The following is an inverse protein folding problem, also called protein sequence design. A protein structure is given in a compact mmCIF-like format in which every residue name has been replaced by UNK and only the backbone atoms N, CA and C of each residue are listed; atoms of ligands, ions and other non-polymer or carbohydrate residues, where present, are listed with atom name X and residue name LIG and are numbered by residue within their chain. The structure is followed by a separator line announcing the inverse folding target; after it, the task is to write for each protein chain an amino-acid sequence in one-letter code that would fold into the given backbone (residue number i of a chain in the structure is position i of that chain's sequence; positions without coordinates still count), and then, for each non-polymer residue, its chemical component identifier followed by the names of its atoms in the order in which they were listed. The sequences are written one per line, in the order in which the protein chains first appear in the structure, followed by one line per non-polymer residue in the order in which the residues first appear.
data_IF_145880702131
#
_entry.id   IF_145880702131
#
_cell.length_a   1.000
_cell.length_b   1.000
_cell.length_c   1.000
_cell.angle_alpha   90.00
_cell.angle_beta   90.00
_cell.angle_gamma   90.00
#
_symmetry.space_group_name_H-M   'P 1'
#
loop_
_entity.id
_entity.type
_entity.pdbx_description
1 polymer ?
#
# COMPACT_ATOMS: atom_id res chain seq x y z
N UNK A 1 -50.50 -22.16 -23.83
CA UNK A 1 -51.11 -21.87 -22.64
C UNK A 1 -51.17 -20.95 -22.29
N UNK A 2 -50.17 -20.07 -22.64
CA UNK A 2 -50.07 -18.12 -21.93
C UNK A 2 -51.02 -17.42 -22.90
N UNK A 3 -51.41 -17.91 -24.24
CA UNK A 3 -52.07 -16.77 -24.79
C UNK A 3 -53.84 -16.73 -24.03
N UNK A 4 -54.09 -18.00 -23.66
CA UNK A 4 -55.42 -18.17 -23.04
C UNK A 4 -55.37 -17.54 -21.85
N UNK A 5 -54.41 -17.60 -20.61
CA UNK A 5 -54.29 -16.70 -19.76
C UNK A 5 -53.86 -15.38 -19.34
N UNK A 6 -53.30 -15.07 -20.65
CA UNK A 6 -53.44 -13.41 -20.51
C UNK A 6 -55.10 -13.08 -21.37
N UNK A 7 -55.36 -13.67 -22.00
CA UNK A 7 -56.99 -13.22 -22.01
C UNK A 7 -58.20 -13.36 -20.80
N UNK A 8 -57.44 -14.47 -20.52
CA UNK A 8 -58.48 -14.08 -19.00
C UNK A 8 -57.97 -13.07 -17.80
N UNK A 9 -56.78 -12.58 -17.76
CA UNK A 9 -56.31 -11.60 -17.12
C UNK A 9 -57.18 -10.23 -17.28
N UNK A 10 -56.79 -10.09 -19.49
CA UNK A 10 -57.55 -8.89 -19.86
C UNK A 10 -59.16 -9.07 -19.53
N UNK A 11 -59.44 -9.91 -19.53
CA UNK A 11 -61.54 -9.73 -19.29
C UNK A 11 -61.28 -10.17 -17.67
N UNK A 12 -60.63 -10.20 -16.73
CA UNK A 12 -60.42 -9.55 -15.29
C UNK A 12 -60.34 -8.61 -14.91
N UNK A 13 -59.78 -7.45 -16.15
CA UNK A 13 -59.15 -6.39 -15.77
C UNK A 13 -60.32 -5.63 -16.09
N UNK A 14 -61.04 -5.99 -17.51
CA UNK A 14 -62.37 -5.00 -17.67
C UNK A 14 -63.47 -5.49 -17.32
N UNK A 15 -63.44 -6.97 -16.33
CA UNK A 15 -64.79 -6.92 -15.09
C UNK A 15 -63.90 -6.09 -14.04
N UNK A 16 -62.98 -6.05 -13.47
CA UNK A 16 -62.78 -5.11 -12.48
C UNK A 16 -63.47 -3.29 -12.24
N UNK A 17 -62.94 -3.15 -13.71
CA UNK A 17 -63.46 -1.74 -14.26
C UNK A 17 -64.95 -1.57 -14.13
N UNK A 18 -65.89 -2.31 -14.61
CA UNK A 18 -67.23 -2.49 -14.94
C UNK A 18 -67.65 -2.53 -13.43
N UNK A 19 -67.09 -3.17 -12.84
CA UNK A 19 -67.65 -3.60 -11.52
C UNK A 19 -67.24 -2.42 -10.24
N UNK A 20 -66.36 -1.72 -10.40
CA UNK A 20 -66.21 -0.61 -9.96
C UNK A 20 -67.39 0.54 -10.04
N UNK A 21 -67.65 0.58 -11.48
CA UNK A 21 -68.64 2.07 -11.99
C UNK A 21 -70.17 1.48 -11.27
N UNK A 22 -70.42 -0.04 -12.06
CA UNK A 22 -71.78 -0.29 -11.33
C UNK A 22 -71.59 -1.57 -11.10
N UNK A 23 -71.49 -1.98 -9.47
CA UNK A 23 -70.97 -3.13 -8.91
C UNK A 23 -72.47 -3.87 -8.79
N UNK A 24 -73.86 -3.51 -9.13
CA UNK A 24 -75.06 -4.62 -9.62
C UNK A 24 -75.16 -5.36 -10.10
N UNK A 25 -74.13 -4.95 -11.72
CA UNK A 25 -73.74 -5.98 -13.00
C UNK A 25 -72.91 -6.68 -12.86
N UNK A 26 -72.07 -6.80 -11.72
CA UNK A 26 -70.94 -8.04 -11.75
C UNK A 26 -71.21 -8.99 -10.54
N UNK A 27 -71.72 -8.52 -9.34
CA UNK A 27 -72.48 -8.96 -8.15
C UNK A 27 -73.91 -9.34 -8.03
N UNK A 28 -74.67 -9.84 -9.02
CA UNK A 28 -75.68 -9.97 -9.19
C UNK A 28 -76.56 -10.63 -7.95
N UNK A 29 -75.87 -11.78 -7.48
CA UNK A 29 -76.46 -13.00 -6.88
C UNK A 29 -75.75 -12.13 -5.20
N UNK A 30 -75.44 -11.28 -4.63
CA UNK A 30 -75.64 -10.61 -3.95
C UNK A 30 -76.67 -9.64 -2.86
N UNK A 31 -77.38 -9.81 -1.93
CA UNK A 31 -78.28 -8.91 -1.69
C UNK A 31 -77.42 -7.14 -1.38
N UNK A 32 -76.41 -6.97 -1.22
CA UNK A 32 -76.01 -5.67 -1.14
C UNK A 32 -74.82 -5.41 -2.41
N UNK A 33 -74.66 -5.40 -3.27
CA UNK A 33 -73.74 -5.03 -4.10
C UNK A 33 -72.78 -3.94 -4.10
N UNK A 34 -71.75 -4.06 -3.27
CA UNK A 34 -70.54 -3.02 -3.11
C UNK A 34 -69.42 -2.45 -3.74
N UNK A 35 -68.80 -1.62 -3.78
CA UNK A 35 -67.38 -1.56 -4.73
C UNK A 35 -66.37 -2.50 -4.02
N UNK A 36 -66.35 -2.01 -2.60
CA UNK A 36 -65.59 -3.14 -2.10
C UNK A 36 -65.47 -4.83 -1.88
N UNK A 37 -66.57 -5.36 -2.10
CA UNK A 37 -67.23 -6.66 -2.43
C UNK A 37 -66.40 -7.23 -3.62
N UNK A 38 -66.22 -6.16 -5.25
CA UNK A 38 -65.99 -6.28 -6.36
C UNK A 38 -64.83 -5.80 -6.21
N UNK A 39 -63.60 -5.18 -5.72
CA UNK A 39 -62.33 -5.33 -5.17
C UNK A 39 -61.82 -6.50 -4.30
N UNK A 40 -62.39 -7.39 -3.58
CA UNK A 40 -62.35 -8.29 -2.97
C UNK A 40 -62.25 -9.96 -3.68
N UNK A 41 -63.52 -9.73 -4.56
CA UNK A 41 -63.39 -11.17 -5.22
C UNK A 41 -62.09 -10.69 -6.99
N UNK A 42 -62.37 -9.69 -7.34
CA UNK A 42 -61.20 -9.68 -7.65
C UNK A 42 -59.59 -9.81 -7.78
N UNK A 43 -59.45 -9.15 -7.00
CA UNK A 43 -58.23 -9.83 -5.59
C UNK A 43 -57.90 -11.12 -5.61
N UNK A 44 -59.04 -11.59 -5.21
CA UNK A 44 -59.32 -13.40 -4.49
C UNK A 44 -58.74 -13.94 -6.57
N UNK A 45 -59.45 -13.86 -6.88
CA UNK A 45 -59.67 -14.21 -8.54
C UNK A 45 -57.95 -13.45 -8.92
N UNK A 46 -57.38 -12.77 -8.70
CA UNK A 46 -56.22 -12.46 -9.65
C UNK A 46 -55.09 -13.42 -8.63
N UNK A 47 -55.21 -13.48 -7.84
CA UNK A 47 -54.41 -14.56 -6.90
C UNK A 47 -54.38 -15.87 -7.23
N UNK A 48 -55.86 -16.45 -7.57
CA UNK A 48 -55.98 -17.55 -7.69
C UNK A 48 -55.45 -17.56 -9.53
N UNK A 49 -55.18 -17.37 -10.53
CA UNK A 49 -54.90 -16.95 -11.13
C UNK A 49 -53.22 -16.57 -11.24
N UNK A 50 -52.82 -16.04 -10.24
CA UNK A 50 -51.47 -16.16 -10.39
C UNK A 50 -50.69 -17.53 -9.69
N UNK A 51 -51.38 -18.14 -8.79
CA UNK A 51 -51.10 -19.41 -8.54
C UNK A 51 -50.96 -20.23 -9.64
N UNK A 52 -52.09 -20.64 -10.37
CA UNK A 52 -52.29 -21.39 -11.48
C UNK A 52 -50.75 -21.00 -13.01
N UNK A 53 -50.74 -19.88 -13.37
CA UNK A 53 -49.73 -19.29 -13.78
C UNK A 53 -48.39 -19.86 -13.48
N UNK A 54 -48.24 -19.71 -12.07
CA UNK A 54 -47.04 -20.01 -11.19
C UNK A 54 -46.73 -21.52 -11.86
N UNK A 55 -47.80 -22.36 -11.47
CA UNK A 55 -47.58 -24.10 -10.95
C UNK A 55 -48.14 -24.17 -13.01
N UNK A 56 -48.06 -23.78 -13.62
CA UNK A 56 -48.19 -24.26 -15.30
C UNK A 56 -46.77 -23.43 -15.83
N UNK A 57 -45.92 -23.36 -15.31
CA UNK A 57 -44.84 -23.05 -15.98
C UNK A 57 -44.12 -24.43 -16.03
N UNK A 58 -44.30 -25.09 -17.41
CA UNK A 58 -43.87 -26.11 -17.85
C UNK A 58 -42.10 -25.82 -17.60
N UNK A 59 -41.68 -27.18 -16.54
CA UNK A 59 -39.85 -27.34 -16.15
C UNK A 59 -39.24 -27.29 -17.45
N UNK A 60 -39.50 -27.55 -18.36
CA UNK A 60 -39.11 -27.81 -19.36
C UNK A 60 -39.40 -26.54 -20.34
N UNK A 61 -39.99 -25.54 -20.24
CA UNK A 61 -39.67 -24.40 -20.76
C UNK A 61 -38.58 -23.39 -19.47
N UNK A 62 -38.55 -23.62 -18.60
CA UNK A 62 -36.84 -23.18 -17.42
C UNK A 62 -36.20 -23.58 -17.84
N UNK A 63 -35.76 -25.11 -18.08
CA UNK A 63 -34.96 -25.95 -17.88
C UNK A 63 -34.33 -25.51 -19.89
N UNK A 64 -35.15 -25.44 -20.83
CA UNK A 64 -34.46 -25.12 -22.18
C UNK A 64 -34.35 -23.33 -22.05
N UNK A 65 -34.45 -22.24 -21.46
CA UNK A 65 -34.51 -20.87 -21.06
C UNK A 65 -33.39 -20.91 -20.37
N UNK A 66 -32.88 -21.69 -19.56
CA UNK A 66 -31.66 -21.44 -18.53
C UNK A 66 -30.09 -22.77 -19.53
N UNK A 67 -30.77 -23.71 -20.58
CA UNK A 67 -29.77 -23.61 -21.38
C UNK A 67 -29.21 -22.87 -22.48
N UNK A 68 -30.35 -21.86 -22.46
CA UNK A 68 -29.63 -21.07 -23.57
C UNK A 68 -29.02 -19.81 -23.11
N UNK A 69 -29.74 -19.43 -21.53
CA UNK A 69 -28.86 -18.46 -20.97
C UNK A 69 -27.08 -19.22 -21.10
N UNK A 70 -27.25 -20.27 -20.51
CA UNK A 70 -25.75 -21.37 -20.51
C UNK A 70 -24.94 -20.82 -21.66
N UNK A 71 -25.34 -21.26 -22.52
CA UNK A 71 -24.93 -21.10 -23.95
C UNK A 71 -24.40 -19.56 -23.86
N UNK A 72 -25.00 -18.15 -23.34
CA UNK A 72 -24.90 -16.46 -23.48
C UNK A 72 -23.97 -16.64 -22.65
N UNK A 73 -23.51 -17.02 -21.52
CA UNK A 73 -22.67 -17.32 -21.05
C UNK A 73 -21.37 -17.61 -21.71
N UNK A 74 -21.47 -18.92 -21.74
CA UNK A 74 -20.39 -19.36 -22.44
C UNK A 74 -19.60 -18.79 -23.24
N UNK A 75 -20.34 -17.97 -24.22
CA UNK A 75 -19.65 -17.71 -25.74
C UNK A 75 -18.87 -16.13 -24.86
N UNK A 76 -19.80 -16.02 -23.72
CA UNK A 76 -19.01 -14.65 -22.70
C UNK A 76 -18.16 -14.96 -22.04
N UNK A 77 -17.64 -16.23 -22.06
CA UNK A 77 -16.37 -16.69 -21.04
C UNK A 77 -16.57 -16.47 -19.73
N UNK A 78 -17.89 -16.41 -19.35
CA UNK A 78 -18.85 -16.61 -18.21
C UNK A 78 -19.07 -18.07 -17.45
N UNK A 79 -18.35 -18.52 -17.59
CA UNK A 79 -18.03 -20.11 -17.21
C UNK A 79 -19.07 -20.64 -15.99
N UNK A 80 -18.61 -19.59 -14.77
CA UNK A 80 -19.21 -19.80 -13.15
C UNK A 80 -20.56 -19.69 -13.30
N UNK A 81 -21.51 -18.44 -14.26
CA UNK A 81 -22.67 -18.35 -14.53
C UNK A 81 -23.66 -19.40 -15.60
N UNK A 82 -22.50 -19.80 -16.17
CA UNK A 82 -23.00 -20.81 -17.06
C UNK A 82 -23.30 -22.03 -16.02
N UNK A 83 -22.14 -22.71 -15.47
CA UNK A 83 -22.13 -23.85 -14.53
C UNK A 83 -23.59 -23.76 -13.68
N UNK A 84 -23.61 -22.08 -12.68
CA UNK A 84 -24.92 -22.28 -12.18
C UNK A 84 -25.93 -22.30 -12.93
N UNK A 85 -26.52 -21.75 -14.29
CA UNK A 85 -27.94 -22.31 -14.85
C UNK A 85 -27.90 -23.69 -15.27
N UNK A 86 -26.81 -24.64 -15.46
CA UNK A 86 -27.37 -26.15 -15.76
C UNK A 86 -27.29 -26.43 -14.73
N UNK A 87 -26.55 -26.25 -13.58
CA UNK A 87 -26.84 -27.37 -12.25
C UNK A 87 -28.53 -27.30 -11.41
N UNK A 88 -29.05 -26.11 -11.78
CA UNK A 88 -30.55 -25.85 -11.40
C UNK A 88 -31.57 -26.80 -12.54
N UNK A 89 -31.20 -27.64 -13.42
CA UNK A 89 -31.93 -28.29 -13.74
C UNK A 89 -32.08 -29.77 -13.38
N UNK A 90 -33.42 -29.73 -13.01
CA UNK A 90 -33.30 -31.13 -12.46
C UNK A 90 -33.52 -32.68 -12.92
N UNK A 91 -32.95 -33.75 -12.87
CA UNK A 91 -32.48 -35.11 -12.99
C UNK A 91 -33.57 -35.74 -13.67
N UNK A 92 -34.90 -35.69 -13.40
CA UNK A 92 -36.15 -35.95 -14.06
C UNK A 92 -36.35 -34.96 -15.48
N UNK A 93 -35.92 -33.76 -15.71
CA UNK A 93 -36.32 -33.11 -16.78
C UNK A 93 -35.75 -33.98 -17.89
N UNK A 94 -36.28 -33.99 -19.06
CA UNK A 94 -36.26 -34.34 -20.59
C UNK A 94 -34.49 -33.96 -20.92
N UNK A 95 -34.37 -32.81 -20.42
CA UNK A 95 -33.56 -31.79 -21.17
C UNK A 95 -31.84 -32.03 -20.20
N UNK A 96 -32.30 -32.73 -18.94
CA UNK A 96 -30.50 -33.26 -18.10
C UNK A 96 -29.57 -33.57 -18.87
N UNK A 97 -30.13 -34.51 -19.87
CA UNK A 97 -28.70 -35.08 -20.60
C UNK A 97 -28.06 -34.16 -21.23
N UNK A 98 -28.46 -32.81 -22.34
CA UNK A 98 -28.11 -32.00 -22.66
C UNK A 98 -27.24 -31.07 -21.39
N UNK A 99 -28.03 -30.56 -20.37
CA UNK A 99 -27.58 -29.86 -20.03
C UNK A 99 -26.20 -30.52 -18.90
N UNK A 100 -26.03 -31.74 -18.34
CA UNK A 100 -24.61 -32.24 -18.47
C UNK A 100 -23.30 -32.41 -18.96
N UNK A 101 -23.87 -32.86 -20.39
CA UNK A 101 -22.78 -32.79 -21.78
C UNK A 101 -22.55 -31.23 -21.66
N UNK A 102 -23.17 -30.51 -21.52
CA UNK A 102 -22.45 -28.94 -21.68
C UNK A 102 -22.19 -28.69 -20.19
N UNK A 103 -22.26 -28.76 -19.24
CA UNK A 103 -21.48 -28.78 -17.57
C UNK A 103 -20.24 -29.45 -17.58
N UNK A 104 -20.10 -30.67 -18.79
CA UNK A 104 -18.49 -31.38 -18.98
C UNK A 104 -17.76 -30.43 -19.86
N UNK A 105 -18.28 -29.88 -20.62
CA UNK A 105 -17.87 -28.80 -21.85
C UNK A 105 -17.14 -27.55 -21.20
N UNK A 106 -18.40 -27.02 -20.14
CA UNK A 106 -17.82 -26.00 -19.46
C UNK A 106 -17.09 -25.92 -18.48
N UNK A 107 -16.66 -27.17 -17.38
CA UNK A 107 -16.01 -27.56 -16.80
C UNK A 107 -14.67 -27.25 -17.17
N UNK A 108 -14.41 -28.24 -18.41
CA UNK A 108 -13.40 -28.42 -19.72
C UNK A 108 -12.47 -26.88 -19.81
N UNK A 109 -13.80 -26.04 -20.11
CA UNK A 109 -13.21 -25.19 -20.53
C UNK A 109 -12.82 -23.95 -19.21
N UNK A 110 -13.25 -24.09 -18.42
CA UNK A 110 -13.16 -23.53 -17.44
C UNK A 110 -11.53 -23.83 -16.51
N UNK A 111 -11.40 -24.87 -16.75
CA UNK A 111 -10.41 -25.56 -16.28
C UNK A 111 -9.06 -24.68 -16.55
N UNK A 112 -9.22 -25.04 -18.53
CA UNK A 112 -8.48 -24.53 -19.35
C UNK A 112 -7.70 -23.20 -19.06
N UNK A 113 -9.22 -21.83 -19.15
CA UNK A 113 -8.97 -20.61 -18.89
C UNK A 113 -8.32 -20.12 -17.15
N UNK A 114 -8.52 -21.04 -16.27
CA UNK A 114 -7.89 -21.18 -15.28
C UNK A 114 -6.34 -21.11 -15.11
N UNK A 115 -6.00 -22.56 -15.93
CA UNK A 115 -4.72 -22.68 -15.57
C UNK A 115 -4.12 -21.78 -16.38
N UNK A 116 -4.48 -21.15 -17.83
CA UNK A 116 -3.84 -20.09 -18.17
C UNK A 116 -3.63 -18.68 -17.41
N UNK A 117 -4.91 -18.61 -16.95
CA UNK A 117 -4.78 -16.80 -15.71
C UNK A 117 -3.59 -17.34 -14.54
N UNK A 118 -3.34 -18.35 -14.17
CA UNK A 118 -2.41 -19.06 -12.97
C UNK A 118 -1.30 -18.81 -13.82
N UNK A 119 -0.91 -19.08 -15.21
CA UNK A 119 0.50 -19.60 -15.92
C UNK A 119 0.78 -18.06 -16.35
N UNK A 120 -0.14 -17.57 -16.96
CA UNK A 120 0.15 -15.61 -17.11
C UNK A 120 0.40 -15.12 -15.67
N UNK A 121 -0.37 -14.97 -14.69
CA UNK A 121 0.56 -14.57 -13.20
C UNK A 121 1.36 -14.46 -12.64
N UNK A 122 1.80 -16.27 -12.92
CA UNK A 122 2.90 -16.71 -12.63
C UNK A 122 4.42 -16.03 -13.32
N UNK A 123 4.24 -15.95 -14.80
CA UNK A 123 5.08 -15.14 -15.40
C UNK A 123 5.24 -13.65 -15.44
N UNK A 124 3.79 -12.79 -14.90
CA UNK A 124 3.93 -11.72 -14.49
C UNK A 124 4.76 -11.57 -13.34
N UNK A 125 4.65 -12.24 -12.22
CA UNK A 125 5.51 -12.07 -11.21
C UNK A 125 6.67 -12.55 -11.20
N UNK A 126 7.33 -13.60 -12.19
CA UNK A 126 8.96 -13.65 -12.34
C UNK A 126 9.37 -12.49 -12.94
N UNK A 127 8.78 -11.60 -14.23
CA UNK A 127 9.55 -10.97 -14.59
C UNK A 127 9.33 -9.52 -13.62
N UNK A 128 8.51 -9.31 -13.17
CA UNK A 128 7.98 -8.56 -12.10
C UNK A 128 9.60 -8.26 -10.89
N UNK A 129 9.95 -9.39 -10.71
CA UNK A 129 10.96 -10.10 -9.90
C UNK A 129 12.31 -9.88 -10.37
N UNK A 130 12.34 -10.67 -11.74
CA UNK A 130 13.52 -10.28 -12.64
C UNK A 130 13.81 -8.62 -12.74
N UNK A 131 12.74 -7.60 -13.02
CA UNK A 131 13.10 -6.00 -13.38
C UNK A 131 13.43 -5.25 -11.93
N UNK A 132 13.51 -5.74 -11.18
CA UNK A 132 13.02 -5.30 -9.64
C UNK A 132 14.60 -5.44 -9.45
N UNK A 133 15.22 -6.48 -9.40
CA UNK A 133 16.62 -7.39 -9.55
C UNK A 133 17.41 -6.63 -10.32
N UNK A 134 16.87 -6.98 -11.83
CA UNK A 134 17.91 -5.79 -12.77
C UNK A 134 18.29 -4.00 -11.90
N UNK A 135 17.44 -3.84 -11.83
CA UNK A 135 16.90 -2.38 -11.46
C UNK A 135 18.00 -1.94 -10.46
N UNK A 136 18.00 -3.16 -9.14
CA UNK A 136 18.67 -2.98 -7.89
C UNK A 136 20.50 -3.18 -8.42
N UNK A 137 20.82 -3.76 -9.18
CA UNK A 137 22.00 -4.20 -9.93
C UNK A 137 22.52 -2.95 -10.36
N UNK A 138 21.76 -2.45 -11.47
CA UNK A 138 22.18 -1.08 -11.94
C UNK A 138 22.40 0.08 -11.05
N UNK A 139 21.48 0.40 -10.12
CA UNK A 139 21.37 1.01 -8.86
C UNK A 139 22.89 1.02 -8.37
N UNK A 140 23.32 0.01 -7.97
CA UNK A 140 24.54 -0.03 -7.16
C UNK A 140 25.70 -0.43 -8.13
N UNK A 141 25.70 -0.41 -9.14
CA UNK A 141 26.83 -0.24 -9.92
C UNK A 141 27.00 1.40 -10.47
N UNK A 142 26.15 1.74 -10.32
CA UNK A 142 25.87 3.40 -10.83
C UNK A 142 26.58 4.30 -9.70
N UNK A 143 25.72 3.57 -8.59
CA UNK A 143 26.93 4.11 -7.34
C UNK A 143 28.01 3.75 -6.83
N UNK A 144 28.46 2.34 -7.22
CA UNK A 144 29.81 2.44 -7.13
C UNK A 144 30.92 3.21 -8.18
N UNK A 145 30.77 3.35 -9.20
CA UNK A 145 31.35 4.27 -9.97
C UNK A 145 31.44 5.57 -9.58
N UNK A 146 29.28 6.65 -9.86
CA UNK A 146 29.83 7.48 -8.58
C UNK A 146 31.48 7.91 -7.58
N UNK A 147 30.89 7.16 -6.49
CA UNK A 147 32.41 6.66 -5.20
C UNK A 147 33.40 6.74 -5.97
N UNK A 148 33.62 5.99 -6.89
CA UNK A 148 34.80 5.77 -7.84
C UNK A 148 35.35 7.06 -8.51
N UNK A 149 34.35 7.95 -9.09
CA UNK A 149 35.00 8.95 -9.50
C UNK A 149 35.25 9.86 -8.99
N UNK A 150 35.00 9.84 -7.47
CA UNK A 150 35.10 11.03 -6.46
C UNK A 150 34.14 11.88 -6.47
N UNK A 151 33.65 12.14 -5.04
CA UNK A 151 32.53 13.24 -5.18
C UNK A 151 33.56 14.51 -4.35
N UNK A 152 32.94 15.58 -4.96
CA UNK A 152 33.77 16.70 -5.01
C UNK A 152 32.98 17.50 -3.27
N UNK A 153 33.39 17.13 -2.21
CA UNK A 153 33.11 17.79 -0.89
C UNK A 153 33.27 18.87 -0.54
N UNK A 154 34.10 19.54 -1.35
CA UNK A 154 34.44 21.37 -1.06
C UNK A 154 33.29 22.30 -1.63
N UNK A 155 32.16 21.96 -1.85
CA UNK A 155 30.78 22.47 -2.24
C UNK A 155 29.91 22.85 -1.24
N UNK A 156 30.35 21.05 -0.15
CA UNK A 156 29.20 20.63 1.11
C UNK A 156 30.25 21.70 2.15
N UNK A 157 30.85 22.79 2.29
CA UNK A 157 31.57 23.60 2.96
C UNK A 157 31.22 24.94 3.16
N UNK A 158 31.56 25.13 4.37
CA UNK A 158 31.29 26.96 4.60
C UNK A 158 29.87 27.03 5.57
N UNK A 159 28.85 25.91 5.81
CA UNK A 159 27.52 26.40 6.25
C UNK A 159 27.23 25.38 7.20
N UNK A 160 26.27 25.50 7.97
CA UNK A 160 25.86 23.72 8.55
C UNK A 160 24.82 23.34 7.60
N UNK A 161 24.16 23.84 6.79
CA UNK A 161 23.12 22.90 5.84
C UNK A 161 23.92 22.69 4.65
N UNK A 162 25.43 23.13 4.27
CA UNK A 162 25.99 22.51 3.65
C UNK A 162 26.73 21.19 4.12
N UNK A 163 27.21 21.06 5.53
CA UNK A 163 27.10 20.08 5.85
C UNK A 163 26.74 19.28 6.27
N UNK A 164 25.07 19.34 6.34
CA UNK A 164 24.14 18.58 6.17
C UNK A 164 24.16 17.50 5.47
N UNK A 165 23.86 18.41 3.86
CA UNK A 165 23.99 17.72 2.77
C UNK A 165 24.53 17.04 2.64
N UNK A 166 26.07 17.39 2.94
CA UNK A 166 27.48 15.86 2.51
C UNK A 166 26.68 14.60 3.32
N UNK A 167 26.09 14.71 4.76
CA UNK A 167 25.67 13.59 5.64
C UNK A 167 24.18 13.37 5.09
N UNK A 168 23.36 13.79 4.41
CA UNK A 168 22.19 13.04 3.25
C UNK A 168 22.83 12.22 2.55
N UNK A 169 23.78 12.51 1.75
CA UNK A 169 24.84 11.57 0.78
C UNK A 169 25.04 10.32 1.09
N UNK A 170 25.72 11.01 2.51
CA UNK A 170 25.68 9.10 3.06
C UNK A 170 25.28 8.71 3.39
N UNK A 171 23.75 9.37 3.96
CA UNK A 171 22.31 8.42 4.45
C UNK A 171 22.09 7.82 3.36
N UNK A 172 21.70 8.31 2.43
CA UNK A 172 21.58 7.63 0.79
C UNK A 172 22.20 6.55 0.43
N UNK A 173 23.36 6.13 0.82
CA UNK A 173 23.94 5.41 0.03
C UNK A 173 24.26 4.22 1.65
N UNK A 174 24.05 4.25 2.19
CA UNK A 174 23.42 3.83 3.73
C UNK A 174 22.26 3.10 3.46
N UNK A 175 20.93 3.56 3.01
CA UNK A 175 20.13 3.31 2.85
C UNK A 175 20.33 2.24 1.39
N UNK A 176 20.85 2.56 0.69
CA UNK A 176 20.80 1.69 -0.60
C UNK A 176 22.08 0.50 -0.54
N UNK A 177 23.08 0.40 0.61
CA UNK A 177 23.34 -0.69 0.92
C UNK A 177 22.86 -1.61 2.45
N UNK A 178 21.79 -1.27 2.80
CA UNK A 178 21.31 -2.01 3.41
C UNK A 178 19.91 -2.69 3.15
N UNK A 179 19.34 -2.20 1.66
CA UNK A 179 18.33 -2.34 0.33
C UNK A 179 19.21 -3.57 -0.37
N UNK A 180 20.43 -3.85 -0.35
CA UNK A 180 21.33 -4.61 -1.11
C UNK A 180 21.43 -5.75 0.36
N UNK A 181 21.81 -5.46 1.26
CA UNK A 181 22.53 -6.59 1.87
C UNK A 181 20.57 -7.66 2.22
N UNK A 182 19.66 -7.25 2.09
CA UNK A 182 18.22 -7.94 2.57
C UNK A 182 18.02 -8.63 1.19
N UNK A 183 18.59 -8.74 0.12
CA UNK A 183 18.72 -9.10 -1.24
C UNK A 183 19.07 -10.72 -1.10
N UNK A 184 18.37 -11.77 -1.23
CA UNK A 184 18.69 -12.96 -1.38
C UNK A 184 19.78 -13.52 -2.71
N UNK A 185 19.70 -12.25 -3.52
CA UNK A 185 20.80 -12.32 -5.05
C UNK A 185 21.99 -11.44 -4.39
N UNK A 186 23.17 -13.51 -5.04
CA UNK A 186 24.66 -13.44 -5.38
C UNK A 186 25.21 -12.58 -5.60
N UNK A 187 25.21 -11.81 -6.24
CA UNK A 187 25.41 -10.80 -7.09
C UNK A 187 25.02 -9.45 -7.01
N UNK A 188 23.67 -9.00 -6.22
CA UNK A 188 23.56 -7.85 -5.56
C UNK A 188 24.00 -7.76 -4.31
N UNK A 189 24.72 -8.65 -3.63
CA UNK A 189 25.34 -8.67 -2.17
C UNK A 189 26.14 -8.37 -2.51
N UNK A 190 27.13 -9.01 -3.66
CA UNK A 190 28.71 -8.65 -3.49
C UNK A 190 28.93 -7.46 -4.05
N UNK A 191 28.18 -6.47 -5.22
CA UNK A 191 28.01 -5.41 -5.46
C UNK A 191 28.32 -4.25 -4.03
N UNK A 192 26.66 -4.73 -3.47
CA UNK A 192 26.33 -4.17 -1.99
C UNK A 192 27.70 -4.43 -0.88
N UNK A 193 28.40 -5.06 -0.79
CA UNK A 193 29.43 -5.25 -0.02
C UNK A 193 30.91 -4.76 -0.99
N UNK A 194 30.74 -4.23 -2.13
CA UNK A 194 31.61 -3.02 -2.71
C UNK A 194 31.81 -1.89 -2.69
N UNK A 195 30.12 -1.67 -2.54
CA UNK A 195 29.67 -0.37 -2.59
C UNK A 195 29.82 -0.11 -0.88
N UNK A 196 29.81 -0.84 0.23
CA UNK A 196 29.79 -0.44 1.30
C UNK A 196 31.56 -0.51 1.67
N UNK A 197 32.01 -1.11 1.54
CA UNK A 197 33.76 -0.94 1.64
C UNK A 197 34.07 0.11 1.47
N UNK A 198 33.74 1.06 0.01
CA UNK A 198 34.13 2.27 -0.98
C UNK A 198 33.55 3.43 0.14
N UNK A 199 32.14 3.31 0.65
CA UNK A 199 31.85 4.40 1.49
C UNK A 199 32.13 4.27 2.74
N UNK A 200 32.16 3.61 3.42
CA UNK A 200 33.29 3.00 4.90
C UNK A 200 34.69 3.91 4.33
N UNK A 201 35.58 3.60 3.46
CA UNK A 201 36.64 4.07 3.42
C UNK A 201 36.80 5.82 3.01
N UNK A 202 35.45 6.13 2.48
CA UNK A 202 35.16 7.99 1.94
C UNK A 202 34.88 8.58 3.09
N UNK A 203 33.89 7.93 4.21
CA UNK A 203 33.68 8.23 5.55
C UNK A 203 34.52 8.72 6.46
N UNK A 204 35.88 7.60 6.67
CA UNK A 204 36.78 7.33 7.61
C UNK A 204 37.64 8.56 7.21
N UNK A 205 37.81 8.87 5.99
CA UNK A 205 38.77 10.24 5.38
C UNK A 205 37.92 11.43 5.22
N UNK A 206 36.47 11.94 5.47
CA UNK A 206 35.46 12.67 5.20
C UNK A 206 35.08 13.31 6.31
N UNK A 207 34.95 12.21 7.64
CA UNK A 207 34.14 12.73 9.08
C UNK A 207 35.52 13.64 9.98
N UNK A 208 36.64 13.47 10.06
CA UNK A 208 37.93 14.07 10.64
C UNK A 208 37.41 15.60 10.09
N UNK A 209 37.06 16.13 8.48
CA UNK A 209 36.96 17.15 8.26
C UNK A 209 35.65 17.57 8.54
N UNK A 210 34.52 16.98 7.66
CA UNK A 210 33.24 17.47 8.72
C UNK A 210 32.80 18.36 10.21
N UNK A 211 34.02 17.31 11.30
CA UNK A 211 33.68 17.62 12.25
C UNK A 211 34.85 18.87 12.77
N UNK A 212 35.52 19.04 11.65
CA UNK A 212 36.75 20.18 12.01
C UNK A 212 35.43 21.91 11.34
N UNK A 213 35.46 21.44 10.36
CA UNK A 213 34.42 22.52 9.92
C UNK A 213 33.15 22.86 10.48
N UNK A 214 32.33 21.75 11.23
CA UNK A 214 31.69 22.00 11.89
C UNK A 214 31.64 22.91 13.36
N UNK A 215 32.67 22.10 13.94
CA UNK A 215 33.77 23.15 15.13
C UNK A 215 33.85 24.67 14.77
N UNK A 216 34.78 24.52 13.70
CA UNK A 216 35.27 26.34 13.01
C UNK A 216 33.60 27.17 12.47
N UNK A 217 32.44 26.07 12.24
CA UNK A 217 31.31 27.03 11.80
C UNK A 217 30.69 27.70 13.23
N UNK A 218 30.82 26.66 14.13
CA UNK A 218 30.31 27.06 15.19
C UNK A 218 30.73 27.82 16.26
N UNK A 219 32.22 27.57 16.29
CA UNK A 219 32.84 28.46 16.85
C UNK A 219 32.70 29.83 16.43
N UNK A 220 32.55 30.64 15.22
CA UNK A 220 32.26 31.60 14.97
C UNK A 220 30.93 31.78 15.16
N UNK A 221 30.01 31.49 15.28
CA UNK A 221 28.34 31.52 15.71
C UNK A 221 28.56 31.69 17.48
N UNK A 222 29.21 30.98 18.31
CA UNK A 222 29.72 30.92 19.58
C UNK A 222 30.25 32.14 20.27
N UNK A 223 30.81 32.72 19.29
CA UNK A 223 32.11 33.71 19.64
C UNK A 223 31.10 35.21 20.94
N UNK A 224 30.44 35.41 20.21
CA UNK A 224 29.59 36.59 20.69
C UNK A 224 29.04 36.10 21.79
N UNK A 225 28.74 34.71 22.42
CA UNK A 225 28.27 34.69 23.38
C UNK A 225 29.62 33.81 24.49
N UNK A 226 30.62 34.39 24.12
CA UNK A 226 31.88 34.49 25.08
C UNK A 226 31.89 32.67 25.28
N UNK A 227 31.80 32.03 24.51
CA UNK A 227 31.96 30.17 24.03
C UNK A 227 32.96 30.12 23.01
N UNK A 228 34.33 29.80 23.21
CA UNK A 228 35.12 29.10 22.90
C UNK A 228 34.49 27.39 22.46
N UNK A 229 34.93 26.82 20.86
CA UNK A 229 34.24 25.51 20.26
C UNK A 229 35.82 25.15 19.79
N UNK A 230 35.92 24.17 20.64
CA UNK A 230 37.33 23.40 19.39
C UNK A 230 36.99 21.81 19.12
N UNK A 231 38.01 21.44 18.27
CA UNK A 231 37.78 19.99 18.55
C UNK A 231 39.26 19.02 18.50
N UNK A 232 39.11 18.02 19.08
CA UNK A 232 40.39 17.59 19.65
C UNK A 232 40.56 15.71 19.36
N UNK A 233 41.25 15.28 20.15
CA UNK A 233 41.23 13.00 19.66
C UNK A 233 41.60 13.13 18.36
N UNK A 234 41.33 11.56 18.43
CA UNK A 234 41.61 10.95 16.89
C UNK A 234 40.28 11.48 16.14
N UNK A 235 40.94 11.76 14.71
CA UNK A 235 39.84 12.12 13.52
C UNK A 235 38.92 12.81 14.33
N UNK A 236 39.18 13.97 15.27
CA UNK A 236 38.06 15.14 15.69
C UNK A 236 37.37 14.72 16.40
N UNK A 237 36.91 13.68 16.98
CA UNK A 237 36.30 12.80 17.92
C UNK A 237 35.64 13.62 19.03
N UNK A 238 36.14 14.39 19.58
CA UNK A 238 36.32 15.26 20.56
C UNK A 238 35.75 16.89 20.62
N UNK A 239 34.43 17.50 20.77
CA UNK A 239 34.15 18.60 20.41
C UNK A 239 34.40 18.97 22.08
N UNK A 240 34.64 20.24 21.96
CA UNK A 240 34.99 21.45 23.77
C UNK A 240 34.38 22.04 23.53
N UNK A 241 33.65 22.89 24.37
CA UNK A 241 33.36 23.91 24.60
C UNK A 241 33.65 24.89 25.83
N UNK A 242 34.24 25.94 25.86
CA UNK A 242 34.58 26.63 27.07
C UNK A 242 34.19 28.07 27.15
N UNK A 243 33.19 27.87 27.84
CA UNK A 243 32.14 29.15 28.16
C UNK A 243 33.35 30.57 29.51
N UNK A 244 32.99 31.54 28.80
CA UNK A 244 33.80 32.23 29.48
C UNK A 244 32.89 33.06 30.60
N UNK A 245 33.79 34.22 31.07
CA UNK A 245 32.70 35.21 31.96
C UNK A 245 31.13 35.18 31.83
N UNK A 246 31.25 35.80 29.96
CA UNK A 246 30.04 35.84 29.20
C UNK A 246 28.52 34.98 29.44
N UNK A 247 29.15 33.48 29.25
CA UNK A 247 28.66 32.55 29.25
C UNK A 247 27.65 31.99 30.43
N UNK A 248 28.38 32.51 31.42
CA UNK A 248 28.08 31.65 32.96
C UNK A 248 26.53 31.85 33.13
N UNK A 249 25.99 33.08 32.08
CA UNK A 249 24.17 32.97 32.69
C UNK A 249 23.87 31.89 31.45
N UNK A 250 24.51 31.18 31.22
CA UNK A 250 23.54 30.61 30.04
C UNK A 250 22.85 29.29 30.46
N UNK A 251 21.81 29.31 30.32
CA UNK A 251 21.58 27.58 31.08
C UNK A 251 21.61 26.46 30.21
N UNK A 252 22.60 25.93 30.86
CA UNK A 252 23.69 24.67 30.63
C UNK A 252 22.31 23.65 30.08
N UNK A 253 21.83 22.89 30.18
CA UNK A 253 20.56 22.15 29.76
C UNK A 253 20.01 22.04 28.63
N UNK A 254 20.16 23.70 28.54
CA UNK A 254 19.14 24.16 26.73
C UNK A 254 20.21 23.87 25.94
N UNK A 255 21.27 24.98 26.58
CA UNK A 255 22.67 24.33 25.20
C UNK A 255 23.06 22.86 25.05
N UNK A 256 22.90 21.93 26.29
CA UNK A 256 23.66 20.71 26.15
C UNK A 256 22.19 19.74 24.90
N UNK A 257 21.64 20.29 25.03
CA UNK A 257 19.82 19.54 24.72
C UNK A 257 19.97 20.31 23.02
N UNK A 258 20.65 20.69 22.52
CA UNK A 258 20.54 21.98 21.13
C UNK A 258 21.70 20.99 20.21
N UNK A 259 22.41 21.20 21.23
CA UNK A 259 24.08 20.20 20.82
C UNK A 259 23.89 18.75 20.33
N UNK A 260 23.48 18.47 21.43
CA UNK A 260 22.88 16.89 21.25
C UNK A 260 22.72 16.18 20.04
N UNK A 261 21.63 16.64 19.27
CA UNK A 261 21.25 15.84 18.19
C UNK A 261 22.41 16.32 17.02
N UNK A 262 23.19 16.96 16.96
CA UNK A 262 24.42 17.32 15.55
C UNK A 262 25.52 16.57 16.17
N UNK A 263 25.72 16.59 17.67
CA UNK A 263 26.60 16.07 18.13
C UNK A 263 26.61 13.96 17.29
N UNK A 264 25.46 13.57 17.83
CA UNK A 264 25.04 12.23 16.87
C UNK A 264 25.22 12.48 15.62
N UNK A 265 24.74 13.13 14.79
CA UNK A 265 24.64 13.23 13.16
C UNK A 265 26.34 13.47 12.64
N UNK A 266 27.20 14.27 13.54
CA UNK A 266 28.65 14.14 12.83
C UNK A 266 29.11 13.17 13.70
N UNK A 267 28.82 12.29 14.35
CA UNK A 267 29.30 11.40 15.30
C UNK A 267 30.19 11.85 16.13
N UNK A 268 30.38 12.64 16.68
CA UNK A 268 31.27 13.06 18.01
C UNK A 268 31.21 11.46 18.53
N UNK A 269 31.85 11.04 19.55
CA UNK A 269 32.19 10.49 20.93
C UNK A 269 32.17 11.00 22.08
N UNK A 270 32.23 12.00 22.13
CA UNK A 270 32.35 12.93 23.09
C UNK A 270 32.47 14.41 23.31
N UNK A 271 31.45 15.16 24.28
CA UNK A 271 31.61 16.80 24.07
C UNK A 271 31.83 16.79 25.20
N UNK A 272 33.10 17.97 25.17
CA UNK A 272 33.37 18.62 26.63
C UNK A 272 32.97 19.54 27.09
N UNK A 273 32.42 19.97 28.20
CA UNK A 273 32.38 21.75 28.71
C UNK A 273 33.36 21.63 29.71
N UNK A 274 33.80 23.05 29.96
CA UNK A 274 34.45 23.92 31.18
C UNK A 274 33.78 25.34 30.70
N UNK A 275 32.90 25.63 31.72
CA UNK A 275 32.42 26.90 32.77
C UNK A 275 32.76 27.45 33.16
N UNK A 276 32.97 28.59 32.80
CA UNK A 276 33.66 29.75 33.90
C UNK A 276 32.27 29.75 34.88
N UNK A 277 32.65 29.73 36.37
CA UNK A 277 31.83 30.16 37.57
C UNK A 277 32.03 31.20 38.58
N UNK A 278 32.97 31.72 38.34
CA UNK A 278 33.51 33.06 39.10
C UNK A 278 34.59 32.84 39.85
N UNK A 279 35.42 33.94 40.27
CA UNK A 279 36.58 34.03 41.30
C UNK A 279 37.90 32.70 40.55
N UNK A 280 38.07 32.24 39.02
CA UNK A 280 38.96 31.93 38.25
C UNK A 280 38.43 30.80 38.21
N UNK A 281 37.08 29.95 39.03
CA UNK A 281 37.05 28.75 39.07
C UNK A 281 36.16 28.36 37.67
N UNK A 282 36.12 26.90 37.22
CA UNK A 282 35.42 26.79 36.15
C UNK A 282 34.49 25.09 37.06
N UNK A 283 33.49 24.84 36.10
CA UNK A 283 32.73 23.68 36.22
C UNK A 283 32.95 23.08 34.54
N UNK A 284 33.46 21.33 35.29
CA UNK A 284 34.14 20.82 34.09
C UNK A 284 32.79 19.55 34.30
N UNK A 285 32.13 19.34 32.83
CA UNK A 285 31.61 17.60 32.54
C UNK A 285 31.82 17.49 30.91
N UNK A 286 31.30 16.21 30.89
CA UNK A 286 31.59 15.28 29.72
C UNK A 286 30.08 14.48 29.72
N UNK A 287 29.40 14.76 28.24
CA UNK A 287 28.90 13.90 27.46
C UNK A 287 29.57 13.25 26.57
N UNK A 288 28.80 11.34 26.92
CA UNK A 288 29.25 10.52 26.01
C UNK A 288 28.29 10.54 25.02
N UNK A 289 28.53 10.58 23.98
CA UNK A 289 27.77 10.65 22.23
C UNK A 289 28.25 9.63 21.72
N UNK A 290 27.61 7.87 21.35
CA UNK A 290 27.86 7.04 20.39
C UNK A 290 28.88 6.49 20.39
N UNK A 291 28.54 5.16 19.90
CA UNK A 291 29.55 4.06 20.08
C UNK A 291 30.01 4.34 19.12
N UNK A 292 31.75 4.05 19.26
CA UNK A 292 32.33 3.38 17.70
C UNK A 292 31.96 2.82 16.66
N UNK A 293 30.48 2.85 16.55
CA UNK A 293 30.49 2.24 15.39
C UNK A 293 30.50 1.95 13.76
N UNK A 294 30.75 1.35 13.42
CA UNK A 294 31.07 1.34 12.12
C UNK A 294 30.07 2.83 10.99
N UNK A 295 30.96 3.36 10.47
CA UNK A 295 30.52 4.85 10.32
C UNK A 295 29.10 4.58 9.40
N UNK A 296 29.07 3.56 8.59
CA UNK A 296 27.38 3.16 7.46
C UNK A 296 26.40 3.17 7.72
N UNK A 297 25.80 2.90 8.84
CA UNK A 297 24.46 3.26 9.15
C UNK A 297 24.03 4.79 10.27
N UNK A 298 23.32 5.40 9.24
CA UNK A 298 22.17 6.05 10.05
C UNK A 298 20.96 5.44 10.69
N UNK A 299 21.57 5.59 12.05
CA UNK A 299 20.57 4.92 12.96
C UNK A 299 18.99 5.38 12.49
N UNK A 300 18.19 4.26 12.45
CA UNK A 300 16.41 4.74 12.16
C UNK A 300 15.97 5.19 13.01
#
# INVERSE_FOLDING_TARGET
MTTILAFLSFALFITLIVGLVKPSLILRWTNKPTRLKVFGYWVLAAFLIGIITVATENDQEKAKSSIEAAKNYIEKENYSSAISKLENIDKENPLYSEAQLLLQKVDSLNKITEGERQLAKEVETKKVAEDKKNNQKERLEREIKSVNDGVDFSTYRGTIDALQMELVLFGTWANIISEGENSNDPEVQKLTKQLKAKVVSMQIKEFPKLRKDYSNIVAKKMWENDIEVTVDGANNKYINFSGGIFAANKNKQDFQNEVHKVLEMFRFNQSRYRWYKGADEYTYWTIYEGKDSDLVAFDK
#
